data_IF_326588036040
#
_entry.id   IF_326588036040
#
_cell.length_a   1.000
_cell.length_b   1.000
_cell.length_c   1.000
_cell.angle_alpha   90.00
_cell.angle_beta   90.00
_cell.angle_gamma   90.00
#
_symmetry.space_group_name_H-M   'P 1'
#
loop_
_entity.id
_entity.type
_entity.pdbx_description
1 polymer ?
#
# COMPACT_ATOMS: atom_id res chain seq x y z
N UNK A 1 4.62 -3.62 -5.12
CA UNK A 1 4.09 -4.56 -5.85
C UNK A 1 2.94 -4.90 -5.62
N UNK A 2 2.48 -5.37 -4.33
CA UNK A 2 1.08 -5.30 -3.98
C UNK A 2 -0.08 -4.42 -4.49
N UNK A 3 0.12 -3.28 -4.67
CA UNK A 3 -1.03 -2.10 -5.35
C UNK A 3 -0.45 -3.01 -6.64
N UNK A 4 0.53 -2.54 -7.54
CA UNK A 4 0.37 -2.83 -8.76
C UNK A 4 -0.28 -4.25 -9.32
N UNK A 5 -0.65 -5.18 -8.23
CA UNK A 5 -1.03 -6.30 -8.80
C UNK A 5 -2.46 -6.26 -8.21
N UNK A 6 -2.83 -5.18 -7.37
CA UNK A 6 -4.11 -4.93 -7.53
C UNK A 6 -4.90 -3.91 -8.64
N UNK A 7 -3.87 -3.76 -8.83
CA UNK A 7 -4.55 -2.68 -10.49
C UNK A 7 -4.96 -3.84 -11.47
N UNK A 8 -3.63 -4.43 -11.91
CA UNK A 8 -3.76 -5.71 -12.76
C UNK A 8 -4.86 -6.69 -12.47
N UNK A 9 -5.44 -7.06 -11.27
CA UNK A 9 -6.37 -8.26 -11.14
C UNK A 9 -7.74 -7.10 -11.23
N UNK A 10 -8.13 -6.16 -11.33
CA UNK A 10 -9.03 -5.45 -10.69
C UNK A 10 -9.42 -4.99 -12.36
N UNK A 11 -8.22 -4.94 -13.32
CA UNK A 11 -8.25 -4.55 -14.57
C UNK A 11 -9.06 -5.81 -15.68
N UNK A 12 -9.10 -6.86 -14.98
CA UNK A 12 -9.95 -8.30 -15.64
C UNK A 12 -8.87 -9.02 -16.52
N UNK A 13 -7.62 -8.61 -16.48
CA UNK A 13 -6.70 -8.70 -17.62
C UNK A 13 -5.41 -9.74 -16.86
N UNK A 14 -5.15 -10.59 -16.85
CA UNK A 14 -3.32 -11.05 -16.40
C UNK A 14 -2.48 -10.17 -16.76
N UNK A 15 -1.15 -10.00 -16.30
CA UNK A 15 -0.11 -9.24 -16.72
C UNK A 15 0.23 -9.99 -17.98
N UNK A 16 -0.21 -11.38 -18.30
CA UNK A 16 -0.25 -11.74 -19.46
C UNK A 16 -0.79 -12.68 -20.69
N UNK A 17 -1.28 -12.80 -21.55
CA UNK A 17 -1.76 -13.85 -21.65
C UNK A 17 -1.95 -15.40 -21.47
N UNK A 18 -0.85 -15.46 -20.92
CA UNK A 18 -0.30 -16.72 -20.42
C UNK A 18 -0.40 -17.01 -18.69
N UNK A 19 -0.76 -15.41 -17.91
CA UNK A 19 -0.78 -15.83 -16.45
C UNK A 19 -2.38 -15.76 -16.41
N UNK A 20 -3.16 -17.02 -15.75
CA UNK A 20 -4.37 -17.12 -15.25
C UNK A 20 -4.63 -16.27 -14.30
N UNK A 21 -6.00 -15.03 -14.03
CA UNK A 21 -6.32 -14.76 -13.17
C UNK A 21 -6.19 -14.99 -11.78
N UNK A 22 -6.91 -16.08 -11.59
CA UNK A 22 -6.74 -16.49 -10.08
C UNK A 22 -5.21 -16.77 -9.75
N UNK A 23 -3.82 -17.16 -10.19
CA UNK A 23 -2.77 -16.78 -10.02
C UNK A 23 -2.36 -15.58 -9.92
N UNK A 24 -2.71 -14.41 -10.18
CA UNK A 24 -2.61 -13.23 -9.91
C UNK A 24 -3.30 -12.84 -8.91
N UNK A 25 -4.39 -12.90 -8.54
CA UNK A 25 -5.17 -12.74 -7.47
C UNK A 25 -5.17 -13.78 -5.95
N UNK A 26 -4.02 -15.06 -6.19
CA UNK A 26 -3.35 -15.44 -5.17
C UNK A 26 -1.91 -14.87 -5.09
N UNK A 27 -1.25 -14.60 -5.62
CA UNK A 27 -0.31 -13.64 -5.85
C UNK A 27 -0.20 -12.39 -4.73
N UNK A 28 -1.42 -11.99 -5.23
CA UNK A 28 -1.63 -10.20 -4.52
C UNK A 28 -2.04 -10.69 -3.10
N UNK A 29 -3.15 -11.36 -2.58
CA UNK A 29 -3.26 -11.84 -1.31
C UNK A 29 -1.98 -12.33 -0.64
N UNK A 30 -1.34 -13.22 -1.31
CA UNK A 30 0.06 -13.69 -0.28
C UNK A 30 0.76 -12.84 -0.32
N UNK A 31 1.28 -12.16 -1.29
CA UNK A 31 1.95 -10.75 -0.83
C UNK A 31 1.44 -9.46 -0.31
N UNK A 32 -0.01 -9.37 0.25
CA UNK A 32 -0.40 -8.63 1.01
C UNK A 32 -0.59 -8.99 2.56
N UNK A 33 -0.61 -11.13 2.49
CA UNK A 33 -0.36 -11.00 4.20
C UNK A 33 0.95 -10.76 4.78
N UNK A 34 1.97 -11.43 3.34
CA UNK A 34 3.52 -10.94 4.00
C UNK A 34 3.83 -9.54 4.30
N UNK A 35 3.52 -8.46 3.58
CA UNK A 35 3.42 -7.30 3.39
C UNK A 35 3.02 -6.78 4.79
N UNK A 36 2.02 -7.25 5.13
CA UNK A 36 1.04 -7.10 6.59
C UNK A 36 2.09 -7.51 8.04
N UNK A 37 2.85 -8.60 7.46
CA UNK A 37 3.51 -9.30 8.78
C UNK A 37 4.99 -8.16 8.60
N UNK A 38 5.24 -8.08 7.74
CA UNK A 38 6.27 -6.85 7.38
C UNK A 38 6.29 -5.94 7.99
N UNK A 39 5.03 -5.23 8.25
CA UNK A 39 4.60 -3.79 8.59
C UNK A 39 4.21 -4.04 10.17
N UNK A 40 3.31 -4.95 10.59
CA UNK A 40 3.63 -5.09 11.53
C UNK A 40 4.89 -5.31 12.68
N UNK A 41 5.80 -6.39 11.97
CA UNK A 41 7.44 -6.24 12.63
C UNK A 41 8.03 -4.80 12.33
N UNK A 42 7.87 -4.06 11.34
CA UNK A 42 8.38 -2.40 11.20
C UNK A 42 7.95 -1.75 11.95
N UNK A 43 6.46 -1.95 12.51
CA UNK A 43 6.09 -1.09 13.77
C UNK A 43 6.22 -1.10 15.09
N UNK A 44 6.53 -2.85 15.58
CA UNK A 44 6.77 -3.39 16.76
C UNK A 44 8.83 -2.61 16.60
N UNK A 45 9.22 -3.08 15.83
CA UNK A 45 11.01 -2.50 16.08
C UNK A 45 11.52 -0.82 16.01
N UNK A 46 10.24 -0.75 15.33
CA UNK A 46 10.28 1.32 15.76
C UNK A 46 10.17 1.25 17.02
N UNK A 47 9.04 1.19 17.49
CA UNK A 47 8.47 1.38 19.31
C UNK A 47 9.40 0.79 19.70
N UNK A 48 10.40 -0.57 19.97
CA UNK A 48 10.69 -1.16 21.05
C UNK A 48 12.01 -0.51 20.93
N UNK A 49 12.68 0.14 19.30
CA UNK A 49 13.93 0.91 19.38
C UNK A 49 14.15 1.96 20.13
N UNK A 50 15.10 2.21 20.98
CA UNK A 50 15.26 3.13 22.23
C UNK A 50 16.16 4.69 21.33
N UNK A 51 16.47 3.88 20.18
CA UNK A 51 17.16 5.44 19.09
C UNK A 51 16.42 6.92 19.15
N UNK A 52 14.91 6.35 19.08
CA UNK A 52 14.07 7.37 18.77
C UNK A 52 12.83 7.64 19.89
N UNK A 53 12.50 8.34 20.47
CA UNK A 53 11.46 8.09 21.53
C UNK A 53 9.70 7.98 20.62
N UNK A 54 9.56 7.06 20.13
CA UNK A 54 8.16 6.93 19.63
C UNK A 54 7.29 5.99 20.41
N UNK A 55 6.49 6.05 21.02
CA UNK A 55 5.40 5.48 22.21
C UNK A 55 4.53 4.60 21.38
N UNK A 56 4.69 3.67 21.60
CA UNK A 56 3.21 2.96 21.40
C UNK A 56 2.23 3.28 20.58
N UNK A 57 1.24 4.35 20.99
CA UNK A 57 -0.11 5.10 21.20
C UNK A 57 0.59 6.28 19.48
N UNK A 58 1.51 6.68 19.59
CA UNK A 58 2.20 7.42 18.12
C UNK A 58 2.33 6.68 17.21
N UNK A 59 1.92 5.03 16.89
CA UNK A 59 2.04 4.11 15.94
C UNK A 59 0.36 4.34 14.71
N UNK A 60 -0.20 4.58 15.51
CA UNK A 60 -1.61 4.50 15.64
C UNK A 60 -2.44 6.14 15.54
N UNK A 61 -1.90 7.41 16.17
CA UNK A 61 -2.57 8.15 16.46
C UNK A 61 -1.60 9.33 15.55
N UNK A 62 -1.94 10.02 14.35
CA UNK A 62 -1.68 10.72 13.04
C UNK A 62 -0.78 12.18 13.76
N UNK A 63 -1.07 12.49 15.23
CA UNK A 63 -1.00 13.50 15.64
C UNK A 63 0.12 13.24 17.01
N UNK A 64 0.54 14.55 17.53
CA UNK A 64 1.33 14.38 18.99
C UNK A 64 2.45 13.97 18.51
N UNK A 65 2.99 13.25 17.72
CA UNK A 65 4.56 12.62 17.57
C UNK A 65 5.40 13.25 18.07
N UNK A 66 6.70 13.08 19.05
CA UNK A 66 7.35 13.84 19.21
C UNK A 66 8.57 13.70 18.06
N UNK A 67 8.64 12.76 17.02
CA UNK A 67 9.64 12.51 16.76
C UNK A 67 9.19 12.92 15.50
N UNK A 68 9.85 13.89 14.59
CA UNK A 68 8.83 14.50 12.59
C UNK A 68 7.53 14.48 13.16
N UNK A 69 6.82 14.99 13.47
CA UNK A 69 5.92 14.65 14.17
C UNK A 69 4.58 15.12 12.70
N UNK A 70 4.84 15.19 11.82
CA UNK A 70 4.18 15.09 10.49
C UNK A 70 4.23 13.76 9.65
N UNK A 71 5.70 13.77 9.31
CA UNK A 71 5.91 12.68 8.87
C UNK A 71 5.38 10.87 9.81
N UNK A 72 5.89 11.32 11.17
CA UNK A 72 5.08 10.49 11.62
C UNK A 72 3.92 9.90 11.69
N UNK A 73 3.15 11.15 11.64
CA UNK A 73 1.86 10.80 11.46
C UNK A 73 1.51 10.61 10.40
N UNK A 74 1.92 10.78 8.95
CA UNK A 74 1.79 9.97 7.56
C UNK A 74 2.12 8.71 7.95
N UNK A 75 3.00 8.06 8.60
CA UNK A 75 3.08 6.55 8.57
C UNK A 75 1.66 5.98 9.73
N UNK A 76 1.38 6.50 10.64
CA UNK A 76 0.12 6.36 11.79
C UNK A 76 -0.90 6.02 11.07
N UNK A 77 -1.33 7.09 9.78
CA UNK A 77 -2.31 7.48 9.22
C UNK A 77 -2.51 6.34 7.73
N UNK A 78 -0.84 5.94 7.30
CA UNK A 78 -1.16 5.11 6.94
C UNK A 78 -1.34 3.74 7.19
N UNK A 79 -1.45 2.74 8.35
CA UNK A 79 -1.38 1.93 9.10
C UNK A 79 -2.94 1.95 9.52
N UNK A 80 -3.53 2.99 10.03
CA UNK A 80 -4.70 2.72 10.02
C UNK A 80 -5.79 2.75 8.69
N UNK A 81 -5.68 3.50 7.58
CA UNK A 81 -5.88 2.67 6.03
C UNK A 81 -5.49 1.47 5.81
N UNK A 82 -4.56 0.82 6.42
CA UNK A 82 -4.34 -0.32 5.71
C UNK A 82 -5.17 -1.68 6.86
N UNK A 83 -5.36 -0.96 8.34
CA UNK A 83 -5.99 -2.08 8.83
C UNK A 83 -7.43 -1.79 8.66
N UNK A 84 -7.95 -1.03 7.87
CA UNK A 84 -9.31 -0.90 7.63
C UNK A 84 -9.35 -1.89 6.63
N UNK A 85 -8.41 -1.63 5.30
CA UNK A 85 -8.66 -2.74 4.16
C UNK A 85 -8.30 -4.01 4.65
N UNK A 86 -7.45 -4.61 5.54
CA UNK A 86 -6.78 -5.54 5.98
C UNK A 86 -8.03 -6.33 7.12
N UNK A 87 -8.67 -5.27 7.90
CA UNK A 87 -9.84 -5.71 8.40
C UNK A 87 -10.94 -6.09 7.57
N UNK A 88 -11.06 -5.45 6.95
CA UNK A 88 -12.77 -5.79 5.84
C UNK A 88 -12.23 -6.93 4.91
N UNK A 89 -11.23 -6.81 4.37
CA UNK A 89 -10.61 -8.00 3.73
C UNK A 89 -10.91 -9.69 4.16
N UNK A 90 -10.39 -9.19 5.52
CA UNK A 90 -10.70 -10.56 6.54
C UNK A 90 -11.94 -10.65 6.48
N UNK A 91 -12.76 -9.80 6.72
CA UNK A 91 -14.65 -10.29 7.24
C UNK A 91 -14.85 -9.95 5.27
N UNK A 92 -14.29 -10.57 4.78
CA UNK A 92 -15.12 -10.22 3.30
C UNK A 92 -16.20 -11.09 2.95
N UNK A 93 -16.64 -11.84 3.73
CA UNK A 93 -17.85 -13.08 3.74
C UNK A 93 -18.29 -12.19 4.63
N UNK A 94 -18.72 -11.23 5.23
CA UNK A 94 -19.51 -11.07 6.48
C UNK A 94 -20.01 -9.37 6.20
N UNK A 95 -19.40 -8.95 4.93
CA UNK A 95 -19.31 -7.29 4.62
C UNK A 95 -20.01 -7.41 2.91
N UNK A 96 -21.30 -6.21 2.61
CA UNK A 96 -21.70 -6.31 1.16
C UNK A 96 -20.09 -5.98 0.10
N UNK A 97 -20.32 -6.56 -1.15
CA UNK A 97 -19.22 -6.09 -1.84
C UNK A 97 -19.11 -5.01 -2.57
N UNK A 98 -20.24 -4.20 -1.77
CA UNK A 98 -20.40 -2.66 -2.28
C UNK A 98 -19.12 -1.87 -1.49
N UNK A 99 -19.49 -2.16 0.29
CA UNK A 99 -18.76 -1.46 1.34
C UNK A 99 -17.53 -2.06 1.17
N UNK A 100 -17.10 -3.62 1.07
CA UNK A 100 -16.28 -4.06 0.66
C UNK A 100 -14.82 -3.24 -0.10
N UNK A 101 -15.50 -3.04 -1.49
CA UNK A 101 -14.77 -2.12 -2.79
C UNK A 101 -14.89 -0.77 -2.37
N UNK A 102 -15.74 -0.23 -1.50
CA UNK A 102 -15.42 1.36 -1.18
C UNK A 102 -14.49 1.22 -0.05
N UNK A 103 -14.19 0.82 1.19
CA UNK A 103 -12.95 0.58 1.89
C UNK A 103 -11.58 -0.50 1.28
N UNK A 104 -11.68 -0.60 0.17
CA UNK A 104 -10.54 -1.50 -0.26
C UNK A 104 -9.70 -0.71 -1.39
N UNK A 105 -10.65 0.21 -1.80
CA UNK A 105 -9.96 1.47 -2.47
C UNK A 105 -8.77 2.58 -1.71
N UNK A 106 -8.87 2.59 -0.51
CA UNK A 106 -7.97 3.18 0.96
C UNK A 106 -6.65 2.57 0.54
N UNK A 107 -6.38 1.55 -0.25
CA UNK A 107 -4.76 1.40 -0.50
C UNK A 107 -4.43 2.25 -1.15
N UNK A 108 -4.79 2.81 -2.18
CA UNK A 108 -4.21 3.69 -2.83
C UNK A 108 -3.96 5.27 -1.80
N UNK A 109 -4.73 5.97 -1.30
CA UNK A 109 -4.38 6.97 -0.55
C UNK A 109 -3.11 6.61 0.77
N UNK A 110 -3.50 5.15 1.31
CA UNK A 110 -2.15 4.71 2.03
C UNK A 110 -1.09 4.37 1.72
N UNK A 111 -1.19 4.47 0.58
CA UNK A 111 0.32 3.72 -0.20
C UNK A 111 0.75 5.30 -0.55
N UNK A 112 -0.11 6.10 -1.05
CA UNK A 112 0.87 7.68 -1.53
C UNK A 112 1.03 8.20 0.12
N UNK A 113 0.58 8.06 1.23
CA UNK A 113 0.95 8.29 2.81
C UNK A 113 2.13 8.00 3.13
N UNK A 114 2.40 6.33 2.85
CA UNK A 114 3.34 5.56 3.08
C UNK A 114 4.63 6.19 2.49
N UNK A 115 4.61 6.46 1.40
CA UNK A 115 5.86 7.10 0.75
C UNK A 115 5.83 8.27 1.16
N UNK A 116 5.61 8.89 1.66
CA UNK A 116 5.67 10.44 1.94
C UNK A 116 5.59 10.36 3.44
N UNK A 117 5.82 9.66 4.36
CA UNK A 117 6.37 9.22 5.32
C UNK A 117 8.09 8.22 5.36
N UNK A 118 7.60 7.73 4.21
CA UNK A 118 9.28 7.17 4.03
C UNK A 118 10.38 7.71 3.54
N UNK A 119 9.66 9.19 2.33
CA UNK A 119 10.71 10.14 2.04
C UNK A 119 11.30 10.84 3.27
N UNK A 120 10.54 11.31 4.56
CA UNK A 120 11.01 12.09 5.51
C UNK A 120 11.20 11.49 6.95
N UNK A 121 11.07 10.09 6.80
CA UNK A 121 11.77 9.10 8.02
C UNK A 121 12.91 8.62 7.67
N UNK A 122 12.76 7.85 6.40
CA UNK A 122 13.71 7.13 5.55
C UNK A 122 15.38 7.33 6.19
N UNK A 123 15.92 6.80 6.66
CA UNK A 123 17.29 7.22 6.62
C UNK A 123 18.37 6.52 5.23
N UNK A 124 18.03 5.66 4.62
CA UNK A 124 18.55 4.99 3.44
C UNK A 124 18.09 6.12 2.29
N UNK A 125 16.96 6.98 2.40
CA UNK A 125 16.80 7.97 1.32
C UNK A 125 18.08 8.82 1.09
N UNK A 126 19.07 9.12 1.56
CA UNK A 126 20.15 9.53 1.41
C UNK A 126 21.40 9.11 0.11
N UNK A 127 21.17 7.97 0.69
CA UNK A 127 21.73 6.66 -0.64
C UNK A 127 21.17 6.57 -1.50
N UNK A 128 21.87 6.19 -2.87
CA UNK A 128 21.78 6.17 -4.10
C UNK A 128 20.22 5.01 -4.16
N UNK A 129 20.78 3.42 -3.64
CA UNK A 129 19.91 2.40 -3.57
C UNK A 129 18.06 3.23 -3.09
N UNK A 130 18.43 3.66 -1.79
CA UNK A 130 16.89 4.20 -1.80
C UNK A 130 16.32 5.08 -2.63
N UNK A 131 17.22 5.65 -2.90
CA UNK A 131 16.39 6.78 -3.86
C UNK A 131 16.08 6.19 -5.57
N UNK A 132 16.47 4.97 -5.91
CA UNK A 132 16.01 4.04 -6.55
C UNK A 132 15.06 3.34 -6.55
N UNK A 133 15.32 2.30 -5.11
CA UNK A 133 13.88 2.08 -4.76
C UNK A 133 12.45 2.49 -4.89
N UNK A 134 12.35 3.87 -4.39
CA UNK A 134 11.74 5.16 -4.10
C UNK A 134 10.80 5.14 -5.39
N UNK A 135 11.81 5.44 -6.19
CA UNK A 135 11.50 5.94 -7.66
C UNK A 135 10.94 4.74 -8.96
N UNK A 136 11.46 3.22 -8.54
CA UNK A 136 11.38 2.07 -9.30
C UNK A 136 9.55 1.97 -8.46
N UNK A 137 9.47 2.00 -7.66
CA UNK A 137 8.62 1.56 -6.85
C UNK A 137 6.86 3.17 -7.25
N UNK A 138 7.25 3.81 -6.91
CA UNK A 138 6.50 4.73 -7.55
C UNK A 138 6.19 4.89 -9.33
N UNK A 139 7.13 4.28 -10.03
CA UNK A 139 7.09 4.58 -11.64
C UNK A 139 6.65 3.49 -12.01
N UNK A 140 6.51 1.69 -11.35
CA UNK A 140 5.55 0.81 -11.28
C UNK A 140 4.25 1.02 -10.83
N UNK A 141 3.85 1.73 -10.37
CA UNK A 141 2.38 2.18 -9.84
C UNK A 141 1.76 3.25 -10.61
N UNK A 142 2.84 4.55 -11.27
CA UNK A 142 2.10 5.19 -11.98
C UNK A 142 1.92 4.42 -13.44
N UNK A 143 2.71 3.59 -13.96
CA UNK A 143 2.95 2.93 -15.32
C UNK A 143 1.89 1.81 -15.06
N UNK A 144 1.41 1.27 -14.08
CA UNK A 144 0.09 0.36 -13.77
C UNK A 144 -1.07 1.31 -13.83
N UNK A 145 -1.41 2.27 -12.99
CA UNK A 145 -2.23 3.09 -13.39
C UNK A 145 -2.85 3.81 -14.79
N UNK A 146 -1.28 4.14 -15.44
CA UNK A 146 -1.66 5.15 -16.70
C UNK A 146 -1.93 3.82 -17.73
N UNK A 147 -1.14 2.64 -17.61
CA UNK A 147 -1.92 1.31 -18.35
C UNK A 147 -3.31 0.75 -18.25
N UNK A 148 -3.68 0.74 -16.86
CA UNK A 148 -5.29 0.91 -17.01
C UNK A 148 -6.02 1.86 -17.43
N UNK A 149 -5.95 3.18 -17.48
CA UNK A 149 -6.32 4.60 -18.35
C UNK A 149 -6.58 3.87 -19.42
N UNK A 150 -5.67 3.25 -20.37
CA UNK A 150 -5.33 3.49 -21.99
C UNK A 150 -6.23 2.53 -22.23
N UNK A 151 -6.20 1.07 -21.54
CA UNK A 151 -7.10 -0.28 -21.97
C UNK A 151 -8.61 0.30 -21.76
N UNK A 152 -8.73 0.96 -20.69
CA UNK A 152 -10.54 1.31 -20.50
C UNK A 152 -11.01 2.20 -21.83
N UNK A 153 -9.74 3.33 -22.24
CA UNK A 153 -10.19 3.92 -23.38
C UNK A 153 -10.56 3.71 -24.61
N UNK A 154 -9.07 2.41 -25.31
CA UNK A 154 -9.34 1.51 -26.22
C UNK A 154 -11.31 0.67 -25.98
N UNK A 155 -11.20 0.47 -24.90
CA UNK A 155 -12.59 -0.11 -25.05
C UNK A 155 -13.95 0.76 -25.33
N UNK A 156 -13.62 2.28 -24.89
CA UNK A 156 -15.24 2.49 -24.97
C UNK A 156 -15.29 3.08 -26.58
N UNK A 157 -13.51 3.58 -27.29
CA UNK A 157 -14.05 3.65 -28.34
C UNK A 157 -14.02 2.08 -29.28
N UNK A 158 -13.99 0.64 -29.08
CA UNK A 158 -14.83 -0.01 -29.81
C UNK A 158 -15.78 -0.83 -29.43
N UNK A 159 -16.78 -0.24 -28.73
CA UNK A 159 -18.37 -0.29 -28.48
C UNK A 159 -19.56 0.28 -29.05
#
# INVERSE_FOLDING_TARGET
LVVVLGILTAAGRGPSRFIPRFVTQGLHRNLALLATVLLAAHVATAVIDTYVDIRWFDAFLPVGGLYRPFYLGMGALSLDLLLAVGVTSALRSRISERVWRRIHWLAYPSWAVAVIHSLGIGTDIGSPWGRWTVLACVGAVLAAVAGRAVTRRVQVVRS
#
